data_IF_221399576476
#
_entry.id   IF_221399576476
#
_cell.length_a   1.000
_cell.length_b   1.000
_cell.length_c   1.000
_cell.angle_alpha   90.00
_cell.angle_beta   90.00
_cell.angle_gamma   90.00
#
_symmetry.space_group_name_H-M   'P 1'
#
loop_
_entity.id
_entity.type
_entity.pdbx_description
1 polymer ?
#
# COMPACT_ATOMS: atom_id res chain seq x y z
N UNK A 1 -37.35 20.72 70.89
CA UNK A 1 -37.42 19.71 69.70
C UNK A 1 -36.65 19.98 68.39
N UNK A 2 -35.41 19.46 68.47
CA UNK A 2 -34.74 20.14 67.48
C UNK A 2 -34.69 19.07 66.29
N UNK A 3 -34.77 19.62 65.14
CA UNK A 3 -35.05 18.52 63.80
C UNK A 3 -33.91 18.60 63.11
N UNK A 4 -33.45 17.54 63.16
CA UNK A 4 -31.95 17.12 62.00
C UNK A 4 -32.02 17.10 61.09
N UNK A 5 -31.23 17.66 60.22
CA UNK A 5 -31.36 17.69 58.58
C UNK A 5 -30.14 17.09 58.40
N UNK A 6 -30.46 15.90 57.55
CA UNK A 6 -29.57 15.17 57.29
C UNK A 6 -29.51 15.68 55.30
N UNK A 7 -28.02 16.13 55.04
CA UNK A 7 -27.78 16.53 54.38
C UNK A 7 -27.02 15.39 53.48
N UNK A 8 -28.28 14.87 52.36
CA UNK A 8 -27.51 13.42 51.62
C UNK A 8 -26.84 14.39 50.43
N UNK A 9 -24.86 13.66 50.73
CA UNK A 9 -24.39 14.19 49.63
C UNK A 9 -24.13 13.32 48.69
N UNK A 10 -24.88 13.50 47.03
CA UNK A 10 -24.97 12.88 46.04
C UNK A 10 -23.44 13.10 45.23
N UNK A 11 -22.82 11.85 45.94
CA UNK A 11 -21.10 12.17 44.76
C UNK A 11 -21.62 11.63 43.47
N UNK A 12 -21.70 12.42 42.25
CA UNK A 12 -21.42 12.14 41.37
C UNK A 12 -20.44 11.78 40.77
N UNK A 13 -19.87 10.19 40.54
CA UNK A 13 -18.94 9.88 39.74
C UNK A 13 -19.10 10.05 38.28
N UNK A 14 -18.52 11.20 38.31
CA UNK A 14 -17.75 11.62 36.83
C UNK A 14 -17.10 10.49 36.10
N UNK A 15 -17.39 9.18 35.42
CA UNK A 15 -16.61 8.17 34.59
C UNK A 15 -15.83 9.30 33.66
N UNK A 16 -14.35 9.03 33.43
CA UNK A 16 -13.75 9.55 32.78
C UNK A 16 -13.92 9.60 31.48
N UNK A 17 -13.98 10.60 30.33
CA UNK A 17 -14.46 10.68 28.61
C UNK A 17 -13.51 8.95 28.17
N UNK A 18 -14.44 8.83 27.72
CA UNK A 18 -13.89 7.17 26.65
C UNK A 18 -12.57 7.97 26.23
N UNK A 19 -11.43 7.56 26.16
CA UNK A 19 -10.55 8.24 25.48
C UNK A 19 -10.53 6.91 24.07
N UNK A 20 -11.26 7.51 23.09
CA UNK A 20 -11.80 6.74 21.82
C UNK A 20 -9.94 6.04 21.38
N UNK A 21 -9.17 5.49 20.87
CA UNK A 21 -7.99 4.96 20.92
C UNK A 21 -8.01 5.78 19.35
N UNK A 22 -7.14 6.11 18.93
CA UNK A 22 -6.88 6.84 16.94
C UNK A 22 -5.89 5.96 16.93
N UNK A 23 -5.29 5.80 15.83
CA UNK A 23 -4.63 4.57 15.26
C UNK A 23 -4.15 5.59 13.52
N UNK A 24 -2.24 6.11 13.92
CA UNK A 24 -2.04 6.91 12.49
C UNK A 24 -1.41 6.25 11.67
N UNK A 25 -2.19 5.22 10.63
CA UNK A 25 -1.54 4.26 9.38
C UNK A 25 -1.13 4.88 8.42
N UNK A 26 0.49 4.18 8.05
CA UNK A 26 0.69 4.64 6.48
C UNK A 26 0.81 3.78 5.90
N UNK A 27 -0.02 4.53 4.98
CA UNK A 27 -0.10 3.24 3.63
C UNK A 27 0.55 3.39 2.29
N UNK A 28 1.02 2.40 1.46
CA UNK A 28 1.45 2.23 -0.09
C UNK A 28 0.30 2.59 -0.87
N UNK A 29 0.75 3.13 -2.42
CA UNK A 29 -0.28 2.84 -3.06
C UNK A 29 -0.90 1.56 -3.49
N UNK A 30 -0.25 0.25 -3.79
CA UNK A 30 -1.33 -1.08 -3.77
C UNK A 30 -2.07 -1.48 -3.22
N UNK A 31 -1.88 -1.62 -1.52
CA UNK A 31 -3.27 -2.00 -0.65
C UNK A 31 -3.94 -0.62 -0.95
N UNK A 32 -3.97 0.72 -1.31
CA UNK A 32 -4.87 1.77 -0.85
C UNK A 32 -6.20 1.46 -1.08
N UNK A 33 -6.38 1.03 -2.38
CA UNK A 33 -7.82 1.23 -2.67
C UNK A 33 -8.46 -0.03 -1.90
N UNK A 34 -7.93 -1.64 -1.51
CA UNK A 34 -8.80 -1.88 -0.64
C UNK A 34 -9.02 -1.55 0.53
N UNK A 35 -8.01 -1.11 1.14
CA UNK A 35 -7.69 -0.31 2.62
C UNK A 35 -8.70 1.02 2.55
N UNK A 36 -9.03 2.21 1.58
CA UNK A 36 -9.95 3.06 1.75
C UNK A 36 -11.47 2.03 1.93
N UNK A 37 -11.38 1.18 0.74
CA UNK A 37 -13.13 0.82 0.87
C UNK A 37 -13.20 0.19 2.34
N UNK A 38 -12.44 -1.19 3.49
CA UNK A 38 -12.75 -1.50 4.28
C UNK A 38 -12.63 -0.34 5.66
N UNK A 39 -11.77 0.85 5.45
CA UNK A 39 -11.90 1.61 6.62
C UNK A 39 -12.77 1.97 7.37
N UNK A 40 -13.58 2.52 6.38
CA UNK A 40 -15.25 2.67 7.04
C UNK A 40 -15.72 1.70 8.18
N UNK A 41 -15.64 0.19 7.37
CA UNK A 41 -16.24 -1.04 8.20
C UNK A 41 -15.65 -1.35 9.48
N UNK A 42 -14.10 -0.81 9.64
CA UNK A 42 -13.29 -1.28 10.40
C UNK A 42 -13.65 0.03 11.57
N UNK A 43 -13.84 1.22 11.21
CA UNK A 43 -14.06 2.09 12.46
C UNK A 43 -15.57 2.23 12.89
N UNK A 44 -16.55 1.83 12.25
CA UNK A 44 -17.43 1.40 12.17
C UNK A 44 -17.83 -0.07 14.02
N UNK A 45 -17.18 -1.24 13.63
CA UNK A 45 -17.32 -1.72 13.47
C UNK A 45 -16.36 -1.54 15.45
N UNK A 46 -15.43 -1.37 15.51
CA UNK A 46 -14.15 -1.59 16.43
C UNK A 46 -14.61 0.03 17.36
N UNK A 47 -15.00 1.14 16.75
CA UNK A 47 -14.98 2.87 17.28
C UNK A 47 -13.59 3.49 17.67
N UNK A 48 -12.61 2.42 16.66
CA UNK A 48 -11.33 3.19 16.50
C UNK A 48 -11.10 3.85 15.71
N UNK A 49 -10.85 5.18 15.75
CA UNK A 49 -10.82 6.12 14.43
C UNK A 49 -9.28 6.24 14.12
N UNK A 50 -9.13 6.43 12.77
CA UNK A 50 -7.89 6.15 11.93
C UNK A 50 -7.98 7.36 10.94
N UNK A 51 -6.16 7.55 11.10
CA UNK A 51 -5.94 8.85 10.25
C UNK A 51 -4.65 8.15 9.20
N UNK A 52 -5.09 8.02 8.40
CA UNK A 52 -4.19 7.58 7.31
C UNK A 52 -3.21 8.88 6.13
N UNK A 53 -2.04 7.93 6.43
CA UNK A 53 -0.79 8.88 5.77
C UNK A 53 -0.50 8.17 4.67
N UNK A 54 0.00 8.57 3.71
CA UNK A 54 0.55 7.48 2.32
C UNK A 54 2.27 7.90 2.62
N UNK A 55 2.96 7.05 1.50
CA UNK A 55 4.39 6.81 1.29
C UNK A 55 4.94 5.51 0.20
N UNK A 56 5.52 5.45 -0.08
CA UNK A 56 6.17 4.58 -1.17
C UNK A 56 6.67 3.52 -0.37
N UNK A 57 6.81 2.56 -0.72
CA UNK A 57 7.51 1.11 -0.03
C UNK A 57 9.01 1.30 -0.08
N UNK A 58 9.96 1.54 -1.17
CA UNK A 58 10.27 1.79 -1.32
C UNK A 58 11.39 2.76 -2.17
N UNK A 59 12.72 2.88 -2.39
CA UNK A 59 13.12 4.59 -3.26
C UNK A 59 14.02 5.25 -2.40
N UNK A 60 14.62 6.44 -3.01
CA UNK A 60 15.41 7.49 -2.06
C UNK A 60 14.99 8.67 -1.48
N UNK A 61 13.61 8.71 -2.48
CA UNK A 61 12.86 10.07 -1.96
C UNK A 61 12.19 10.43 -0.56
N UNK A 62 11.96 11.37 0.06
CA UNK A 62 11.22 11.72 1.43
C UNK A 62 10.49 11.38 1.67
N UNK A 63 9.65 10.89 0.63
CA UNK A 63 8.05 10.68 0.66
C UNK A 63 7.86 8.95 0.94
N UNK A 64 8.89 8.55 1.03
CA UNK A 64 9.03 6.78 1.45
C UNK A 64 8.44 6.49 2.73
N UNK A 65 7.64 5.43 3.00
CA UNK A 65 7.40 5.29 4.22
C UNK A 65 8.85 4.88 4.98
N UNK A 66 9.84 4.49 4.74
CA UNK A 66 11.10 4.47 5.21
C UNK A 66 11.78 5.81 5.89
N UNK A 67 11.83 6.40 5.06
CA UNK A 67 12.64 8.14 4.96
C UNK A 67 11.71 8.70 6.38
N UNK A 68 10.13 8.46 5.99
CA UNK A 68 9.06 9.14 7.30
C UNK A 68 9.40 8.64 8.74
N UNK A 69 9.57 7.32 8.69
CA UNK A 69 9.68 6.34 9.62
C UNK A 69 11.34 7.41 10.48
N UNK A 70 12.10 7.23 8.99
CA UNK A 70 13.52 7.70 9.64
C UNK A 70 13.52 9.19 10.62
N UNK A 71 13.03 9.80 9.82
CA UNK A 71 12.06 11.05 9.98
C UNK A 71 11.66 11.51 11.06
N UNK A 72 11.19 10.77 12.22
CA UNK A 72 10.30 10.39 13.06
C UNK A 72 8.87 10.92 13.09
N UNK A 73 8.26 10.41 11.85
CA UNK A 73 6.78 10.63 11.62
C UNK A 73 6.32 9.52 12.53
N UNK A 74 5.33 9.78 13.26
CA UNK A 74 4.93 9.14 14.64
C UNK A 74 3.54 8.40 13.72
N UNK A 75 3.63 6.95 13.67
CA UNK A 75 2.94 6.25 13.21
C UNK A 75 2.80 4.73 14.02
N UNK A 76 1.53 4.09 13.87
CA UNK A 76 1.03 3.03 14.37
C UNK A 76 1.23 1.12 13.89
N UNK A 77 0.73 1.54 12.68
CA UNK A 77 0.70 0.66 11.57
C UNK A 77 1.06 1.23 9.74
N UNK A 78 1.99 0.59 9.88
CA UNK A 78 2.43 0.21 8.26
C UNK A 78 1.61 -0.47 7.22
N UNK A 79 1.21 -0.22 5.70
CA UNK A 79 0.84 -1.31 5.24
C UNK A 79 1.67 -0.92 3.75
N UNK A 80 2.60 -2.13 3.33
CA UNK A 80 3.88 -1.56 2.24
C UNK A 80 4.08 -2.92 1.75
N UNK A 81 4.52 -2.78 0.75
CA UNK A 81 5.23 -3.90 -0.24
C UNK A 81 6.25 -5.10 0.90
N UNK A 82 5.88 -6.05 0.66
CA UNK A 82 7.05 -7.19 1.13
C UNK A 82 8.54 -6.66 1.89
N UNK A 83 8.87 -6.48 0.72
CA UNK A 83 10.47 -5.90 0.17
C UNK A 83 10.61 -4.95 1.11
N UNK A 84 10.10 -3.70 1.07
CA UNK A 84 9.91 -2.64 1.90
C UNK A 84 9.96 -2.73 3.27
N UNK A 85 8.76 -3.64 3.89
CA UNK A 85 8.85 -4.04 5.14
C UNK A 85 9.79 -4.71 6.15
N UNK A 86 10.95 -5.50 4.71
CA UNK A 86 11.66 -6.33 5.29
C UNK A 86 13.23 -5.55 5.85
N UNK A 87 13.30 -4.75 5.29
CA UNK A 87 14.19 -3.66 5.07
C UNK A 87 13.83 -2.77 6.53
N UNK A 88 12.83 -2.19 6.51
CA UNK A 88 12.14 -1.57 8.27
C UNK A 88 12.22 -2.83 9.33
N UNK A 89 11.67 -4.43 9.41
CA UNK A 89 12.24 -5.31 10.25
C UNK A 89 13.72 -4.97 10.30
N UNK A 90 14.69 -5.36 9.20
CA UNK A 90 15.69 -5.19 9.23
C UNK A 90 16.55 -4.21 10.43
N UNK A 91 16.00 -3.17 10.18
CA UNK A 91 16.58 -1.85 11.22
C UNK A 91 15.86 -1.55 12.37
N UNK A 92 15.12 -2.73 13.20
CA UNK A 92 14.04 -2.70 14.27
C UNK A 92 13.60 -2.04 14.49
N UNK A 93 12.09 -1.11 13.69
CA UNK A 93 11.31 -0.38 13.40
C UNK A 93 9.98 -1.13 13.45
N UNK A 94 9.84 -2.34 13.38
CA UNK A 94 8.88 -3.03 13.12
C UNK A 94 8.81 -3.87 14.78
N UNK A 95 7.64 -4.13 15.45
CA UNK A 95 7.33 -4.87 16.43
C UNK A 95 7.41 -6.43 15.84
N UNK A 96 8.54 -6.88 16.75
CA UNK A 96 9.02 -8.30 16.31
C UNK A 96 7.41 -9.37 15.83
N UNK A 97 7.10 -10.19 15.34
CA UNK A 97 6.23 -11.07 14.77
C UNK A 97 4.54 -10.34 14.85
N UNK A 98 4.84 -9.15 14.44
CA UNK A 98 3.38 -7.70 14.17
C UNK A 98 2.94 -8.22 12.60
N UNK A 99 4.16 -8.62 11.17
CA UNK A 99 3.98 -8.27 9.84
C UNK A 99 2.90 -9.33 9.78
N UNK A 100 2.30 -9.03 9.02
CA UNK A 100 0.32 -10.03 8.36
C UNK A 100 0.81 -9.80 6.80
N UNK A 101 1.06 -10.97 5.86
CA UNK A 101 0.72 -10.92 4.34
C UNK A 101 -0.80 -11.00 4.05
N UNK A 102 -1.52 -9.23 3.72
CA UNK A 102 -2.70 -9.05 3.35
C UNK A 102 -3.29 -9.87 1.84
N UNK A 103 -2.64 -9.48 0.93
CA UNK A 103 -2.67 -9.49 -0.36
C UNK A 103 -1.41 -9.58 -1.33
N UNK A 104 -1.73 -10.20 -2.68
CA UNK A 104 -0.71 -10.24 -3.81
C UNK A 104 -1.52 -9.34 -4.97
N UNK A 105 -0.52 -8.97 -5.54
CA UNK A 105 -0.84 -7.92 -7.04
C UNK A 105 0.21 -8.67 -8.26
N UNK A 106 -0.18 -8.97 -9.46
CA UNK A 106 1.05 -9.48 -10.30
C UNK A 106 0.95 -8.12 -11.03
N UNK A 107 2.37 -7.69 -11.98
CA UNK A 107 2.55 -6.67 -12.35
C UNK A 107 1.35 -6.78 -13.60
N UNK A 108 1.23 -5.08 -14.01
CA UNK A 108 0.52 -5.46 -15.50
C UNK A 108 0.89 -3.94 -15.54
N UNK A 109 0.24 -3.71 -17.36
CA UNK A 109 0.86 -2.56 -18.26
C UNK A 109 -1.00 -1.93 -18.27
N UNK A 110 -0.47 -0.60 -18.58
CA UNK A 110 -1.41 0.48 -18.93
C UNK A 110 -1.34 1.36 -19.83
N UNK A 111 -1.62 1.93 -20.51
CA UNK A 111 -1.94 3.31 -21.26
C UNK A 111 -2.48 4.12 -20.86
N UNK A 112 -2.43 5.35 -21.82
CA UNK A 112 -3.63 6.20 -21.47
C UNK A 112 -5.05 5.68 -22.11
N UNK A 113 -5.41 6.34 -21.86
CA UNK A 113 -7.56 5.28 -22.07
C UNK A 113 -7.30 6.33 -23.84
N UNK A 114 -7.95 5.42 -24.89
CA UNK A 114 -7.78 5.39 -26.40
C UNK A 114 -6.56 5.42 -27.25
N UNK A 115 -5.37 4.98 -26.12
CA UNK A 115 -4.59 5.23 -27.24
C UNK A 115 -4.10 3.58 -27.30
N UNK A 116 -3.28 3.29 -28.77
CA UNK A 116 -2.62 1.97 -28.95
C UNK A 116 -2.23 1.11 -27.83
N UNK A 117 -2.98 -0.20 -27.89
CA UNK A 117 -2.69 -1.22 -26.73
C UNK A 117 -1.02 -1.75 -27.34
N UNK A 118 0.25 -1.33 -26.66
CA UNK A 118 0.95 -2.53 -27.04
C UNK A 118 0.94 -4.12 -27.28
N UNK A 119 1.45 -4.90 -28.18
CA UNK A 119 1.45 -6.59 -27.42
C UNK A 119 2.60 -6.45 -26.49
N UNK A 120 1.95 -7.24 -25.70
CA UNK A 120 2.64 -7.71 -24.56
C UNK A 120 2.80 -9.47 -24.01
N UNK A 121 2.29 -10.13 -24.75
CA UNK A 121 1.95 -11.10 -24.60
C UNK A 121 2.79 -12.65 -24.30
N UNK A 122 4.40 -12.08 -25.07
CA UNK A 122 5.47 -12.59 -24.67
C UNK A 122 6.67 -11.47 -23.95
N UNK A 123 7.48 -12.89 -23.99
CA UNK A 123 8.70 -11.19 -23.22
C UNK A 123 9.56 -10.56 -24.17
N UNK A 124 9.15 -11.47 -25.59
CA UNK A 124 10.13 -10.81 -26.85
C UNK A 124 9.23 -9.43 -26.91
N UNK A 125 7.47 -9.73 -27.57
CA UNK A 125 6.77 -8.25 -27.23
C UNK A 125 7.18 -7.33 -26.23
N UNK A 126 6.76 -8.06 -25.29
CA UNK A 126 7.35 -7.03 -24.20
C UNK A 126 8.35 -6.11 -23.70
N UNK A 127 9.76 -6.95 -24.05
CA UNK A 127 10.61 -6.34 -24.29
C UNK A 127 10.68 -5.36 -25.70
N UNK A 128 9.94 -5.76 -26.47
CA UNK A 128 9.99 -5.08 -27.58
C UNK A 128 9.25 -3.73 -27.28
N UNK A 129 8.25 -3.30 -26.58
CA UNK A 129 7.65 -2.64 -25.80
C UNK A 129 8.00 -1.65 -25.30
N UNK A 130 9.40 -1.90 -24.19
CA UNK A 130 10.08 -1.30 -23.22
C UNK A 130 10.93 -0.31 -24.47
N UNK A 131 11.58 -1.39 -25.44
CA UNK A 131 12.61 -0.31 -26.24
C UNK A 131 11.98 0.39 -27.13
N UNK A 132 10.41 0.17 -27.55
CA UNK A 132 9.90 1.20 -28.66
C UNK A 132 9.30 2.58 -27.73
N UNK A 133 8.98 2.28 -26.12
CA UNK A 133 8.33 3.49 -25.28
C UNK A 133 9.15 4.78 -25.10
N UNK A 134 8.58 5.73 -25.56
CA UNK A 134 9.11 6.80 -25.05
C UNK A 134 9.77 6.95 -23.55
N UNK A 135 8.52 6.91 -22.93
CA UNK A 135 8.59 6.99 -21.35
C UNK A 135 7.14 5.99 -20.82
N UNK A 136 8.20 5.66 -19.64
CA UNK A 136 7.53 4.62 -18.58
C UNK A 136 7.63 4.57 -17.23
N UNK A 137 6.37 4.65 -16.90
CA UNK A 137 5.89 5.14 -15.46
C UNK A 137 6.27 3.85 -14.64
N UNK A 138 7.22 4.13 -13.56
CA UNK A 138 7.28 3.16 -12.41
C UNK A 138 7.80 3.85 -11.42
N UNK A 139 7.26 2.82 -10.12
CA UNK A 139 7.85 3.34 -9.08
C UNK A 139 7.73 2.45 -7.86
N UNK A 140 8.11 2.82 -6.63
CA UNK A 140 9.04 2.06 -5.64
C UNK A 140 9.43 0.97 -5.87
N UNK A 141 8.69 -0.05 -5.27
CA UNK A 141 9.05 -1.69 -5.60
C UNK A 141 9.33 -2.23 -6.89
N UNK A 142 8.04 -1.92 -7.92
CA UNK A 142 8.36 -2.18 -8.99
C UNK A 142 9.40 -1.42 -9.46
N UNK A 143 10.03 0.00 -9.24
CA UNK A 143 11.13 0.49 -10.09
C UNK A 143 12.57 -0.10 -9.56
N UNK A 144 12.62 -0.74 -8.32
CA UNK A 144 13.23 -1.51 -8.09
C UNK A 144 13.92 -2.70 -8.46
N UNK A 145 12.67 -3.79 -8.76
CA UNK A 145 12.76 -4.88 -9.44
C UNK A 145 12.87 -4.84 -11.09
N UNK A 146 12.23 -3.73 -11.48
CA UNK A 146 12.73 -3.69 -12.99
C UNK A 146 14.37 -2.72 -13.46
N UNK A 147 14.70 -2.30 -12.36
CA UNK A 147 16.30 -1.22 -12.54
C UNK A 147 17.31 -2.61 -11.90
N UNK A 148 16.71 -3.07 -11.26
CA UNK A 148 17.92 -4.04 -10.44
C UNK A 148 17.67 -5.91 -10.95
N UNK A 149 16.84 -5.53 -11.68
CA UNK A 149 16.54 -7.46 -11.93
C UNK A 149 15.91 -7.89 -13.45
N UNK A 150 15.09 -7.23 -13.96
CA UNK A 150 14.25 -7.22 -14.76
C UNK A 150 14.93 -6.54 -16.82
N UNK A 151 15.62 -5.06 -16.07
CA UNK A 151 15.99 -4.79 -17.35
C UNK A 151 17.31 -5.32 -17.47
N UNK A 152 18.20 -5.89 -16.58
CA UNK A 152 19.78 -6.68 -16.47
C UNK A 152 19.23 -8.03 -17.11
N UNK A 153 18.24 -8.68 -16.75
CA UNK A 153 18.20 -10.58 -16.99
C UNK A 153 17.52 -9.75 -18.94
N UNK A 154 17.17 -8.97 -19.41
CA UNK A 154 16.56 -8.89 -20.33
C UNK A 154 17.66 -8.19 -21.30
N UNK A 155 18.79 -7.85 -20.90
CA UNK A 155 19.94 -7.09 -21.75
C UNK A 155 19.52 -5.58 -22.19
N UNK A 156 18.67 -4.97 -22.04
CA UNK A 156 18.02 -3.71 -22.28
C UNK A 156 18.36 -2.44 -21.67
N UNK A 157 19.35 -2.81 -20.27
CA UNK A 157 19.10 -1.82 -18.87
C UNK A 157 19.25 -0.42 -19.18
N UNK A 158 20.38 -0.56 -20.61
CA UNK A 158 20.88 1.34 -20.94
C UNK A 158 20.09 1.52 -21.66
N UNK A 159 19.40 1.23 -22.82
CA UNK A 159 18.46 1.41 -23.96
C UNK A 159 16.90 2.10 -22.75
N UNK A 160 16.97 1.44 -21.94
CA UNK A 160 15.62 1.48 -21.18
C UNK A 160 15.80 2.58 -19.74
N UNK A 161 17.13 2.84 -19.39
CA UNK A 161 17.30 3.57 -17.76
C UNK A 161 16.81 4.91 -17.91
N UNK A 162 17.27 5.62 -19.19
CA UNK A 162 16.54 7.31 -19.42
C UNK A 162 15.23 7.27 -19.24
N UNK A 163 14.16 5.90 -19.94
CA UNK A 163 13.41 6.66 -20.32
C UNK A 163 12.14 6.16 -19.21
N UNK A 164 12.64 5.71 -17.84
CA UNK A 164 11.92 5.50 -16.22
C UNK A 164 11.47 6.44 -15.78
N UNK A 165 10.42 6.57 -15.95
CA UNK A 165 9.46 7.84 -15.00
C UNK A 165 9.19 7.48 -13.44
N UNK A 166 9.71 7.90 -12.20
CA UNK A 166 9.66 7.99 -11.16
C UNK A 166 8.12 9.26 -10.82
N UNK A 167 7.18 8.76 -11.18
CA UNK A 167 5.82 10.10 -11.16
C UNK A 167 4.58 9.32 -10.95
N UNK A 168 3.42 10.10 -10.90
CA UNK A 168 1.83 9.24 -10.57
C UNK A 168 1.58 8.95 -11.90
N UNK A 169 0.71 8.05 -11.48
CA UNK A 169 -0.16 7.39 -13.16
C UNK A 169 -1.20 8.04 -13.38
N UNK A 170 -1.38 9.41 -12.42
CA UNK A 170 -1.99 10.49 -13.34
C UNK A 170 -1.39 11.49 -14.75
N UNK A 171 -0.06 10.70 -15.12
CA UNK A 171 0.98 11.49 -16.00
C UNK A 171 0.65 10.75 -17.23
N UNK A 172 0.22 9.29 -16.74
CA UNK A 172 0.35 7.87 -17.90
C UNK A 172 -1.32 8.75 -17.97
N UNK A 173 -1.90 8.85 -17.73
CA UNK A 173 -3.90 9.41 -17.88
C UNK A 173 -3.79 10.56 -18.45
N UNK A 174 -3.12 11.43 -18.65
CA UNK A 174 -2.82 13.02 -19.08
C UNK A 174 -1.85 12.81 -20.38
N UNK A 175 -1.14 11.56 -20.43
CA UNK A 175 -0.66 11.54 -21.87
C UNK A 175 1.26 12.02 -21.97
N UNK A 176 1.62 12.94 -20.89
CA UNK A 176 3.05 13.44 -20.36
C UNK A 176 3.82 11.67 -20.65
N UNK A 177 3.33 11.08 -19.75
CA UNK A 177 4.05 9.51 -19.92
C UNK A 177 3.25 8.09 -20.99
N UNK A 178 4.29 7.70 -21.39
CA UNK A 178 2.93 6.76 -22.86
C UNK A 178 2.74 5.36 -21.57
N UNK A 179 3.94 4.64 -20.76
CA UNK A 179 3.63 3.74 -20.63
C UNK A 179 3.34 3.33 -19.33
N UNK A 180 2.63 2.75 -18.17
CA UNK A 180 2.76 2.31 -16.75
C UNK A 180 2.96 1.18 -16.48
N UNK A 181 3.75 0.76 -15.97
CA UNK A 181 4.08 -0.50 -15.36
C UNK A 181 3.83 -0.69 -13.73
N UNK A 182 2.87 -1.10 -13.53
CA UNK A 182 2.81 -1.02 -11.77
C UNK A 182 1.81 -2.10 -11.18
N UNK A 183 1.47 -2.69 -10.00
CA UNK A 183 0.78 -3.75 -9.60
C UNK A 183 -0.57 -3.57 -10.26
N UNK A 184 -1.32 -4.48 -10.96
CA UNK A 184 -2.60 -4.12 -11.12
C UNK A 184 -3.67 -3.75 -10.60
N UNK A 185 -3.30 -3.90 -8.86
CA UNK A 185 -4.58 -2.71 -8.17
C UNK A 185 -3.73 -1.60 -7.89
N UNK A 186 -2.98 -0.80 -8.85
CA UNK A 186 -3.03 0.41 -9.11
C UNK A 186 -3.19 0.68 -10.03
N UNK A 187 -3.69 -0.26 -11.10
CA UNK A 187 -4.17 0.27 -12.61
C UNK A 187 -5.70 0.66 -12.96
N UNK A 188 -6.29 -0.78 -12.12
CA UNK A 188 -7.68 -1.08 -12.75
C UNK A 188 -8.58 -0.04 -12.56
N UNK A 189 -8.71 0.73 -11.66
CA UNK A 189 -9.36 1.91 -10.94
C UNK A 189 -9.22 2.73 -11.51
N UNK A 190 -7.90 3.53 -12.35
CA UNK A 190 -7.82 4.61 -12.26
C UNK A 190 -8.43 5.16 -13.44
N UNK A 191 -8.84 6.50 -13.56
CA UNK A 191 -9.55 6.66 -14.47
C UNK A 191 -8.41 7.97 -15.47
N UNK A 192 -8.90 7.33 -16.84
CA UNK A 192 -8.02 8.00 -18.05
C UNK A 192 -6.72 7.04 -18.64
N UNK A 193 -6.68 5.50 -17.95
CA UNK A 193 -6.01 4.87 -18.84
C UNK A 193 -6.64 3.68 -19.23
N UNK A 194 -6.11 2.92 -20.13
CA UNK A 194 -6.81 1.29 -20.43
C UNK A 194 -6.01 0.33 -20.01
N UNK A 195 -6.08 -0.77 -18.81
CA UNK A 195 -5.39 -1.62 -18.60
C UNK A 195 -4.98 -2.35 -19.99
N UNK A 196 -3.49 -3.01 -20.39
CA UNK A 196 -3.69 -3.60 -21.29
C UNK A 196 -3.46 -5.34 -21.41
N UNK A 197 -2.59 -5.47 -19.87
CA UNK A 197 -2.44 -6.79 -19.29
C UNK A 197 -1.85 -6.82 -18.25
N UNK A 198 -1.43 -8.00 -17.90
CA UNK A 198 -0.70 -8.62 -17.20
C UNK A 198 0.92 -8.86 -17.86
N UNK A 199 2.00 -8.56 -16.77
CA UNK A 199 2.99 -8.52 -17.35
C UNK A 199 3.49 -10.12 -17.90
N UNK A 200 4.19 -11.36 -19.34
CA UNK A 200 4.19 -12.04 -19.08
C UNK A 200 4.62 -13.45 -17.78
N UNK A 201 4.42 -14.10 -17.43
CA UNK A 201 4.49 -14.96 -16.56
C UNK A 201 6.15 -15.42 -16.25
N UNK A 202 6.65 -15.72 -17.26
CA UNK A 202 8.16 -15.89 -17.63
C UNK A 202 9.09 -14.46 -16.77
N UNK A 203 8.76 -13.83 -16.70
CA UNK A 203 9.04 -12.27 -16.09
C UNK A 203 8.59 -11.26 -15.11
N UNK A 204 6.66 -12.06 -14.69
CA UNK A 204 6.27 -11.49 -13.76
C UNK A 204 7.29 -11.39 -12.98
N UNK A 205 6.86 -10.36 -11.76
CA UNK A 205 6.81 -10.03 -10.05
C UNK A 205 5.16 -9.94 -9.56
N UNK A 206 5.58 -10.63 -8.52
CA UNK A 206 3.54 -10.64 -7.40
C UNK A 206 4.13 -9.46 -6.47
N UNK A 207 3.85 -8.46 -6.91
CA UNK A 207 3.69 -7.71 -5.53
C UNK A 207 3.11 -8.17 -4.17
N UNK A 208 3.34 -8.30 -3.03
CA UNK A 208 2.74 -8.65 -1.58
C UNK A 208 2.79 -8.03 -1.02
N UNK A 209 1.90 -7.05 -0.54
CA UNK A 209 1.48 -6.47 0.57
C UNK A 209 0.76 -6.72 1.83
N UNK A 210 2.09 -6.49 2.67
CA UNK A 210 2.07 -6.59 4.44
C UNK A 210 1.62 -5.45 5.05
N UNK A 211 0.86 -5.76 6.46
CA UNK A 211 1.21 -4.59 7.35
C UNK A 211 2.06 -4.97 8.46
N UNK A 212 1.89 -3.90 9.34
CA UNK A 212 2.98 -4.42 10.56
C UNK A 212 2.90 -3.43 11.54
N UNK A 213 3.34 -3.50 12.96
CA UNK A 213 2.98 -2.75 13.97
C UNK A 213 4.64 -2.11 14.01
N UNK A 214 4.44 -0.90 14.08
CA UNK A 214 5.69 0.37 13.54
C UNK A 214 6.09 0.04 15.57
N UNK A 215 7.38 0.16 15.60
CA UNK A 215 8.05 0.11 17.36
C UNK A 215 8.11 1.14 17.69
N UNK A 216 7.63 1.55 18.67
CA UNK A 216 7.53 2.07 19.70
C UNK A 216 6.12 2.86 19.74
N UNK A 217 4.85 2.23 18.93
CA UNK A 217 3.50 2.81 18.91
C UNK A 217 2.96 2.04 20.49
N UNK A 218 1.89 3.58 21.13
CA UNK A 218 1.74 3.28 22.02
C UNK A 218 0.20 2.61 21.79
N UNK A 219 -0.69 2.22 20.54
CA UNK A 219 -1.47 1.15 20.23
C UNK A 219 -1.57 0.24 20.46
N UNK A 220 -0.60 -0.50 20.12
CA UNK A 220 -0.56 -1.67 19.88
C UNK A 220 -1.51 -2.66 19.86
N UNK A 221 -2.71 -2.88 20.77
CA UNK A 221 -3.90 -3.31 20.40
C UNK A 221 -4.56 -3.06 19.72
N UNK A 222 -4.85 -1.82 19.45
CA UNK A 222 -5.91 -1.41 18.30
C UNK A 222 -5.26 -1.52 16.88
N UNK A 223 -3.64 -1.90 16.67
CA UNK A 223 -3.03 -1.81 15.90
C UNK A 223 -3.35 -3.48 15.16
N UNK A 224 -3.56 -4.24 16.25
CA UNK A 224 -3.49 -5.78 16.17
C UNK A 224 -5.01 -6.20 15.76
N UNK A 225 -5.68 -5.05 15.73
CA UNK A 225 -7.58 -5.36 15.96
C UNK A 225 -7.78 -4.85 14.40
N UNK A 226 -6.90 -3.99 13.58
CA UNK A 226 -6.71 -3.21 12.52
C UNK A 226 -6.10 -4.61 11.73
N UNK A 227 -5.25 -5.06 11.86
CA UNK A 227 -4.25 -6.16 11.27
C UNK A 227 -5.22 -6.98 11.03
N UNK A 228 -5.65 -7.66 12.05
CA UNK A 228 -6.76 -9.11 12.03
C UNK A 228 -7.79 -8.81 11.35
N UNK A 229 -8.48 -7.74 11.09
CA UNK A 229 -9.64 -6.99 10.14
C UNK A 229 -9.49 -7.15 8.63
N UNK A 230 -7.86 -6.34 8.58
CA UNK A 230 -7.55 -6.28 7.13
C UNK A 230 -6.82 -7.96 6.43
N UNK A 231 -6.80 -9.07 7.61
CA UNK A 231 -6.67 -10.45 7.21
C UNK A 231 -7.80 -11.37 6.78
N UNK A 232 -8.61 -10.48 7.61
CA UNK A 232 -10.08 -11.34 7.67
C UNK A 232 -11.03 -11.79 6.64
N UNK A 233 -11.19 -13.13 6.39
CA UNK A 233 -12.61 -13.01 5.48
C UNK A 233 -13.06 -11.63 5.02
N UNK A 234 -13.91 -10.88 5.87
CA UNK A 234 -14.60 -9.97 5.78
C UNK A 234 -14.03 -8.71 4.77
N UNK A 235 -12.79 -8.83 4.38
CA UNK A 235 -11.91 -7.48 3.67
C UNK A 235 -11.85 -8.33 2.08
N UNK A 236 -11.75 -9.75 1.92
CA UNK A 236 -11.78 -10.80 0.39
C UNK A 236 -12.25 -10.38 -0.33
N UNK A 237 -13.99 -9.71 -0.46
CA UNK A 237 -14.28 -9.22 -1.09
C UNK A 237 -14.26 -7.44 -2.00
N UNK A 238 -13.49 -6.31 -0.84
CA UNK A 238 -12.90 -5.48 -1.19
C UNK A 238 -11.24 -5.65 -2.20
N UNK A 239 -10.53 -6.62 -1.50
CA UNK A 239 -9.08 -6.63 -2.05
C UNK A 239 -9.43 -7.40 -3.50
N UNK A 240 -10.34 -8.32 -3.55
CA UNK A 240 -10.61 -8.77 -5.18
C UNK A 240 -11.07 -7.21 -6.37
N UNK A 241 -11.66 -7.00 -5.82
CA UNK A 241 -11.87 -5.75 -6.49
C UNK A 241 -11.21 -4.90 -6.73
N UNK A 242 -10.07 -4.58 -5.62
CA UNK A 242 -9.20 -3.69 -5.94
C UNK A 242 -8.14 -4.18 -6.96
N UNK A 243 -8.14 -5.63 -7.71
CA UNK A 243 -7.30 -6.49 -8.37
C UNK A 243 -6.09 -7.39 -7.84
N UNK A 244 -6.36 -7.55 -6.49
CA UNK A 244 -5.29 -8.53 -5.61
C UNK A 244 -6.04 -9.40 -5.39
N UNK A 245 -5.44 -10.44 -5.08
CA UNK A 245 -5.55 -12.12 -4.24
C UNK A 245 -5.68 -11.98 -2.65
N UNK A 246 -6.51 -12.14 -2.00
CA UNK A 246 -5.67 -12.32 -0.68
C UNK A 246 -4.80 -12.84 -0.22
N UNK A 247 -3.78 -12.95 0.27
CA UNK A 247 -2.83 -13.94 0.95
C UNK A 247 -3.32 -15.03 1.90
N UNK A 248 -4.00 -15.91 1.77
CA UNK A 248 -4.11 -17.63 3.19
C UNK A 248 -3.18 -17.39 4.18
N UNK A 249 -3.48 -17.17 5.23
CA UNK A 249 -2.81 -17.16 6.41
C UNK A 249 -2.61 -18.70 6.56
N UNK A 250 -1.54 -18.76 6.56
CA UNK A 250 -1.63 -20.39 7.07
C UNK A 250 -1.06 -20.66 8.44
#
# INVERSE_FOLDING_TARGET
>A
MIMHFRLTLLLSLLAPPASFAQLTVMTSGGFAAAYRELLPAFEKQSGIAVTTRRGASQGSGPNTIPAQLRGGVAVDVVIMSREGLAGLVAEGRIVPGSARELAQSPLGVAVRAGAPKPDIRTVAAFQQMLLRAKSINVVSTTAVYMRETLLPRLGIAAEVAGKIKDTTVDEVAGGAVEVAIRPVSELVHVPGIDFVGPVPDEIQFVSVFSAAIVGGSKQTEAARQLIRFLTSEEATPAIRKSGMEPVKSR
#
